data_IF_025608451981
#
_entry.id   IF_025608451981
#
_cell.length_a   1.000
_cell.length_b   1.000
_cell.length_c   1.000
_cell.angle_alpha   90.00
_cell.angle_beta   90.00
_cell.angle_gamma   90.00
#
_symmetry.space_group_name_H-M   'P 1'
#
loop_
_entity.id
_entity.type
_entity.pdbx_description
1 polymer ?
#
# COMPACT_ATOMS: atom_id res chain seq x y z
N UNK A 1 -16.39 -5.18 24.97
CA UNK A 1 -15.81 -6.76 24.11
C UNK A 1 -16.25 -5.78 22.99
N UNK A 2 -14.84 -5.93 21.58
CA UNK A 2 -15.46 -6.29 20.53
C UNK A 2 -16.64 -7.00 19.82
N UNK A 3 -17.39 -6.65 19.11
CA UNK A 3 -18.62 -7.09 18.82
C UNK A 3 -18.64 -8.39 17.39
N UNK A 4 -17.43 -8.24 17.30
CA UNK A 4 -17.49 -8.55 15.69
C UNK A 4 -15.70 -9.26 15.60
N UNK A 5 -15.63 -11.05 15.34
CA UNK A 5 -14.09 -11.01 15.72
C UNK A 5 -14.05 -12.31 14.72
N UNK A 6 -14.85 -11.94 13.08
CA UNK A 6 -14.88 -12.48 12.24
C UNK A 6 -14.68 -11.56 10.74
N UNK A 7 -14.16 -11.96 9.70
CA UNK A 7 -14.36 -11.02 8.50
C UNK A 7 -14.23 -12.03 7.46
N UNK A 8 -15.24 -11.94 6.87
CA UNK A 8 -16.23 -12.94 5.49
C UNK A 8 -16.52 -11.86 4.87
N UNK A 9 -16.19 -12.42 3.65
CA UNK A 9 -17.19 -11.67 2.28
C UNK A 9 -18.28 -12.66 2.40
N UNK A 10 -19.28 -12.18 2.99
CA UNK A 10 -20.49 -13.14 2.68
C UNK A 10 -22.09 -11.73 2.88
N UNK A 11 -22.36 -11.00 1.84
CA UNK A 11 -22.99 -10.51 1.04
C UNK A 11 -23.55 -9.54 1.58
N UNK A 12 -24.17 -8.26 0.64
CA UNK A 12 -24.24 -6.79 0.80
C UNK A 12 -24.91 -6.33 2.44
N UNK A 13 -24.57 -6.36 3.41
CA UNK A 13 -24.65 -5.30 4.09
C UNK A 13 -24.88 -3.97 3.48
N UNK A 14 -26.39 -3.12 3.26
CA UNK A 14 -26.51 -2.12 3.07
C UNK A 14 -25.77 -0.80 2.51
N UNK A 15 -24.30 -0.70 3.45
CA UNK A 15 -23.90 0.31 3.49
C UNK A 15 -22.44 0.41 2.12
N UNK A 16 -22.13 1.54 1.89
CA UNK A 16 -21.07 1.84 0.97
C UNK A 16 -19.80 1.23 0.84
N UNK A 17 -19.06 0.59 -0.01
CA UNK A 17 -17.98 0.10 0.28
C UNK A 17 -16.79 1.42 0.88
N UNK A 18 -15.74 0.59 2.08
CA UNK A 18 -15.13 1.89 2.15
C UNK A 18 -13.79 1.61 0.88
N UNK A 19 -13.71 2.64 0.15
CA UNK A 19 -12.48 2.65 -0.72
C UNK A 19 -11.15 2.50 -0.47
N UNK A 20 -10.41 1.60 -0.42
CA UNK A 20 -8.97 1.83 -0.30
C UNK A 20 -7.98 2.46 -1.63
N UNK A 21 -7.04 2.67 -1.77
CA UNK A 21 -6.62 3.08 -2.94
C UNK A 21 -5.32 1.94 -2.88
N UNK A 22 -4.49 2.08 -4.15
CA UNK A 22 -3.73 0.95 -4.30
C UNK A 22 -2.59 1.56 -3.23
N UNK A 23 -2.20 2.64 -3.42
CA UNK A 23 -0.72 3.89 -2.73
C UNK A 23 -1.29 3.61 -1.01
N UNK A 24 -2.99 3.82 -0.74
CA UNK A 24 -2.92 3.54 1.06
C UNK A 24 -3.19 2.27 1.32
N UNK A 25 -2.98 1.31 0.67
CA UNK A 25 -2.30 -0.08 0.98
C UNK A 25 -0.81 -0.57 0.35
N UNK A 26 -0.98 -0.25 0.07
CA UNK A 26 0.76 -0.30 0.22
C UNK A 26 1.58 0.92 1.18
N UNK A 27 1.16 1.91 1.31
CA UNK A 27 1.67 2.36 2.79
C UNK A 27 1.55 1.92 4.13
N UNK A 28 0.18 1.42 3.87
CA UNK A 28 -0.35 0.01 5.28
C UNK A 28 0.71 -1.26 4.97
N UNK A 29 1.04 -1.70 3.84
CA UNK A 29 1.85 -3.03 3.42
C UNK A 29 3.16 -2.50 4.13
N UNK A 30 3.81 -1.13 3.51
CA UNK A 30 5.38 -1.03 4.10
C UNK A 30 5.35 -1.09 5.49
N UNK A 31 4.67 0.16 6.09
CA UNK A 31 4.73 0.80 7.39
C UNK A 31 4.49 -0.71 8.55
N UNK A 32 3.14 -1.02 7.86
CA UNK A 32 2.83 -1.90 9.43
C UNK A 32 2.80 -3.52 8.90
N UNK A 33 3.00 -4.00 8.20
CA UNK A 33 3.13 -5.34 7.44
C UNK A 33 4.64 -5.63 7.48
N UNK A 34 5.30 -4.44 6.78
CA UNK A 34 6.79 -5.26 6.44
C UNK A 34 7.74 -4.35 7.68
N UNK A 35 6.83 -3.64 8.37
CA UNK A 35 7.72 -3.18 9.77
C UNK A 35 8.74 -1.61 9.36
N UNK A 36 8.72 -1.10 8.11
CA UNK A 36 9.22 0.02 7.50
C UNK A 36 9.26 1.28 8.31
N UNK A 37 10.02 2.12 8.18
CA UNK A 37 10.19 3.73 8.87
C UNK A 37 9.14 3.91 7.78
N UNK A 38 8.85 5.44 8.18
CA UNK A 38 8.72 6.59 7.56
C UNK A 38 9.33 7.10 5.91
N UNK A 39 10.49 7.03 6.01
CA UNK A 39 11.56 7.57 4.80
C UNK A 39 11.84 6.46 4.14
N UNK A 40 12.07 4.87 4.80
CA UNK A 40 11.97 3.88 3.47
C UNK A 40 10.76 3.72 2.97
N UNK A 41 9.62 3.72 3.36
CA UNK A 41 8.41 3.44 3.10
C UNK A 41 8.45 4.71 1.89
N UNK A 42 8.57 6.06 1.85
CA UNK A 42 8.51 7.14 1.33
C UNK A 42 9.60 6.61 -0.03
N UNK A 43 10.93 6.23 0.34
CA UNK A 43 11.65 6.31 -0.61
C UNK A 43 11.11 4.66 -1.36
N UNK A 44 10.35 3.48 -1.49
CA UNK A 44 9.98 2.61 -1.76
C UNK A 44 8.49 3.19 -2.86
N UNK A 45 7.96 4.36 -2.08
CA UNK A 45 6.77 4.80 -2.98
C UNK A 45 7.01 5.88 -4.20
N UNK A 46 8.20 6.24 -4.09
CA UNK A 46 8.77 7.33 -4.85
C UNK A 46 8.22 8.67 -4.40
N UNK A 47 7.65 8.64 -3.37
CA UNK A 47 6.88 9.84 -2.85
C UNK A 47 7.97 11.03 -1.90
N UNK A 48 7.41 12.14 -1.31
CA UNK A 48 7.93 12.56 -0.55
C UNK A 48 7.33 12.13 0.92
N UNK A 49 8.24 12.59 2.29
CA UNK A 49 8.09 12.33 3.53
C UNK A 49 6.47 12.52 4.05
N UNK A 50 6.13 13.77 3.72
CA UNK A 50 5.48 14.14 4.15
C UNK A 50 3.78 13.74 3.10
N UNK A 51 4.11 13.27 2.04
CA UNK A 51 3.14 12.43 1.19
C UNK A 51 2.69 10.87 1.73
N UNK A 52 4.36 10.33 2.15
CA UNK A 52 3.40 9.07 2.61
C UNK A 52 2.34 8.74 4.10
N UNK A 53 3.57 10.06 4.73
CA UNK A 53 2.68 10.28 6.29
C UNK A 53 1.05 10.38 6.19
N UNK A 54 0.44 11.55 4.85
CA UNK A 54 -0.82 11.55 4.61
C UNK A 54 -1.47 10.23 4.00
N UNK A 55 -0.70 9.69 2.88
CA UNK A 55 -1.48 8.34 2.71
C UNK A 55 -1.97 7.57 3.81
N UNK A 56 -1.05 6.98 4.76
CA UNK A 56 -0.84 6.47 5.52
C UNK A 56 -1.77 7.18 6.84
N UNK A 57 -2.33 7.99 7.72
CA UNK A 57 -3.24 8.14 7.94
C UNK A 57 -4.30 8.27 7.44
N UNK A 58 -4.89 8.53 6.00
CA UNK A 58 -5.68 8.50 5.23
C UNK A 58 -6.05 6.68 5.07
N UNK A 59 -4.85 6.09 5.11
CA UNK A 59 -5.50 4.57 5.23
C UNK A 59 -6.01 3.98 6.12
N UNK A 60 -5.42 4.21 7.64
CA UNK A 60 -5.67 4.14 8.71
C UNK A 60 -7.28 4.47 9.35
N UNK A 61 -7.12 5.88 8.73
CA UNK A 61 -8.66 6.71 8.94
C UNK A 61 -10.00 5.01 8.26
N UNK A 62 -9.56 5.09 7.43
CA UNK A 62 -10.37 4.35 6.12
C UNK A 62 -10.61 2.29 6.64
N UNK A 63 -9.59 1.96 7.10
CA UNK A 63 -9.02 1.07 8.00
C UNK A 63 -10.20 1.02 9.16
N UNK A 64 -10.10 1.61 10.31
CA UNK A 64 -11.08 2.43 11.45
C UNK A 64 -12.28 2.31 11.37
N UNK A 65 -13.10 3.01 9.84
CA UNK A 65 -14.27 3.26 9.31
C UNK A 65 -15.08 1.88 9.47
N UNK A 66 -13.96 0.99 8.10
CA UNK A 66 -14.02 -0.26 7.83
C UNK A 66 -14.25 -1.54 9.40
N UNK A 67 -13.28 -1.01 10.25
CA UNK A 67 -13.50 -2.22 11.35
C UNK A 67 -14.57 -1.59 12.26
N UNK A 68 -14.91 -0.33 12.22
CA UNK A 68 -15.77 -0.02 13.61
C UNK A 68 -17.45 0.08 12.90
N UNK A 69 -17.41 -0.02 11.49
CA UNK A 69 -18.82 0.41 11.14
C UNK A 69 -19.10 -1.18 9.88
N UNK A 70 -18.39 -1.93 10.09
CA UNK A 70 -18.45 -3.25 9.07
C UNK A 70 -19.00 -3.11 7.90
N UNK A 71 -18.27 -2.20 7.14
CA UNK A 71 -18.11 -2.02 6.10
C UNK A 71 -17.63 -3.09 5.09
N UNK A 72 -17.98 -2.94 3.78
CA UNK A 72 -16.39 -3.60 2.77
C UNK A 72 -15.75 -2.97 2.57
N UNK A 73 -14.93 -3.83 2.65
CA UNK A 73 -13.11 -3.26 2.16
C UNK A 73 -12.87 -3.43 0.30
N UNK A 74 -13.02 -2.38 -0.49
CA UNK A 74 -12.88 -2.34 -2.20
C UNK A 74 -11.10 -1.95 -1.81
N UNK A 75 -10.48 -2.44 -2.56
CA UNK A 75 -9.22 -2.02 -3.02
C UNK A 75 -9.41 -1.67 -4.58
N UNK A 76 -9.17 -0.38 -5.00
CA UNK A 76 -9.01 -0.39 -6.38
C UNK A 76 -8.51 1.13 -6.34
N UNK A 77 -8.25 1.63 -7.70
CA UNK A 77 -8.12 3.36 -7.79
C UNK A 77 -6.32 3.72 -7.76
N UNK A 78 -6.28 5.25 -7.79
CA UNK A 78 -5.17 5.86 -7.66
C UNK A 78 -4.49 6.06 -8.44
N UNK A 79 -3.39 6.38 -8.09
CA UNK A 79 -2.04 6.67 -9.46
C UNK A 79 -0.73 5.94 -9.01
N UNK A 80 -1.15 4.06 -9.61
CA UNK A 80 0.58 3.40 -9.45
C UNK A 80 0.47 3.32 -10.48
N UNK A 81 2.16 3.06 -10.55
CA UNK A 81 2.82 2.19 -11.81
C UNK A 81 3.26 0.36 -11.41
N UNK A 82 2.65 0.09 -12.46
CA UNK A 82 3.15 -1.55 -12.75
C UNK A 82 4.27 -1.66 -12.94
N UNK A 83 5.14 -2.03 -12.17
CA UNK A 83 6.78 -2.23 -13.59
C UNK A 83 5.98 -3.41 -14.61
N UNK A 84 6.21 -2.55 -15.47
CA UNK A 84 6.10 -3.48 -17.04
C UNK A 84 7.03 -4.78 -17.09
N UNK A 85 6.33 -6.16 -17.24
CA UNK A 85 6.71 -7.20 -17.06
C UNK A 85 7.96 -7.37 -17.60
N UNK A 86 7.70 -6.83 -18.95
CA UNK A 86 9.40 -6.84 -19.85
C UNK A 86 10.40 -6.72 -19.58
N UNK A 87 10.60 -5.65 -18.48
CA UNK A 87 11.83 -5.32 -18.01
C UNK A 87 12.35 -6.60 -16.80
N UNK A 88 11.37 -7.15 -16.39
CA UNK A 88 11.88 -8.40 -15.48
C UNK A 88 11.84 -9.60 -15.80
N UNK A 89 12.09 -9.77 -17.25
CA UNK A 89 12.66 -11.46 -17.75
C UNK A 89 13.74 -11.76 -16.84
N UNK A 90 13.94 -12.45 -15.93
CA UNK A 90 15.00 -12.90 -14.35
C UNK A 90 15.06 -13.06 -13.37
N UNK A 91 13.45 -12.21 -12.61
CA UNK A 91 13.41 -12.59 -10.90
C UNK A 91 12.09 -13.36 -10.60
N UNK A 92 12.92 -14.49 -10.02
CA UNK A 92 11.99 -15.62 -9.75
C UNK A 92 11.73 -15.36 -8.31
N UNK A 93 11.63 -13.92 -8.14
CA UNK A 93 10.84 -13.43 -6.86
C UNK A 93 10.65 -12.03 -6.41
N UNK A 94 9.60 -11.97 -6.01
CA UNK A 94 8.46 -10.46 -5.91
C UNK A 94 9.63 -9.49 -5.70
N UNK A 95 10.20 -8.78 -6.31
CA UNK A 95 11.17 -7.72 -6.08
C UNK A 95 10.53 -6.32 -5.55
N UNK A 96 10.63 -5.54 -4.44
CA UNK A 96 10.82 -4.24 -3.60
C UNK A 96 11.67 -3.47 -4.03
N UNK A 97 12.31 -3.67 -5.01
CA UNK A 97 13.84 -2.85 -5.09
C UNK A 97 14.75 -3.18 -6.21
N UNK A 98 13.99 -2.74 -7.51
CA UNK A 98 14.85 -2.72 -8.79
C UNK A 98 15.97 -1.33 -9.05
N UNK A 99 16.03 -0.75 -7.62
CA UNK A 99 16.71 0.37 -7.23
C UNK A 99 17.60 0.44 -6.12
N UNK A 100 18.26 -0.20 -6.03
CA UNK A 100 19.40 -0.31 -5.21
C UNK A 100 20.87 -0.62 -5.70
N UNK A 101 21.00 0.16 -6.80
CA UNK A 101 22.77 -0.35 -7.09
C UNK A 101 23.26 -1.07 -8.33
N UNK A 102 23.60 -0.19 -9.05
CA UNK A 102 24.47 -0.45 -10.35
C UNK A 102 24.76 1.70 -10.71
N UNK A 103 25.54 1.90 -10.71
CA UNK A 103 27.24 1.95 -10.70
C UNK A 103 27.52 2.98 -11.43
N UNK A 104 29.12 3.32 -10.87
CA UNK A 104 29.39 4.47 -10.89
C UNK A 104 30.14 4.94 -12.03
N UNK A 105 30.99 5.99 -13.21
CA UNK A 105 31.58 6.32 -14.40
C UNK A 105 30.88 6.21 -15.46
N UNK A 106 30.82 7.72 -16.53
CA UNK A 106 32.01 7.99 -16.60
C UNK A 106 32.22 9.97 -16.84
N UNK A 107 33.03 10.56 -16.30
CA UNK A 107 33.21 11.58 -16.82
C UNK A 107 33.70 11.42 -18.06
N UNK A 108 33.63 12.62 -18.86
CA UNK A 108 34.32 13.09 -19.89
C UNK A 108 33.37 13.96 -20.87
#
# INVERSE_FOLDING_TARGET
MPTHCRFSPERPAHREAVELTVEEYEALRLMDYLGLNQEEAAAQMGVARTTVQRIYAQARRKLAVFLVEGRPLQIGGGSYALCPQESCRGCGRPCGRCASQDGKEASS
#
